data_IF_229184256348
#
_entry.id   IF_229184256348
#
_cell.length_a   1.000
_cell.length_b   1.000
_cell.length_c   1.000
_cell.angle_alpha   90.00
_cell.angle_beta   90.00
_cell.angle_gamma   90.00
#
_symmetry.space_group_name_H-M   'P 1'
#
loop_
_entity.id
_entity.type
_entity.pdbx_description
1 polymer ?
#
# COMPACT_ATOMS: atom_id res chain seq x y z
N UNK A 1 25.66 1.92 18.06
CA UNK A 1 24.78 0.50 17.63
C UNK A 1 23.73 0.58 17.11
N UNK A 2 22.87 0.30 16.28
CA UNK A 2 21.96 0.65 15.97
C UNK A 2 20.59 -0.53 16.44
N UNK A 3 19.51 -0.20 16.61
CA UNK A 3 18.78 -0.80 17.27
C UNK A 3 18.17 -1.91 16.25
N UNK A 4 17.80 -2.36 16.37
CA UNK A 4 17.14 -3.67 15.60
C UNK A 4 15.76 -3.72 15.29
N UNK A 5 14.76 -3.13 16.54
CA UNK A 5 13.61 -2.77 15.93
C UNK A 5 13.10 -1.51 15.50
N UNK A 6 14.64 -0.80 14.81
CA UNK A 6 13.97 0.67 14.42
C UNK A 6 14.36 0.54 12.68
N UNK A 7 15.35 -0.32 12.40
CA UNK A 7 16.02 -1.02 11.47
C UNK A 7 14.46 -1.99 10.81
N UNK A 8 13.71 -2.72 11.40
CA UNK A 8 12.97 -3.51 11.35
C UNK A 8 11.19 -2.33 10.52
N UNK A 9 11.41 -1.62 11.68
CA UNK A 9 10.35 -0.18 11.80
C UNK A 9 10.09 0.53 10.06
N UNK A 10 11.48 1.20 9.86
CA UNK A 10 12.37 1.48 9.04
C UNK A 10 11.96 0.77 7.70
N UNK A 11 11.93 -0.28 7.76
CA UNK A 11 11.85 -1.16 6.40
C UNK A 11 10.36 -0.98 5.95
N UNK A 12 9.58 -1.72 7.22
CA UNK A 12 7.78 -1.44 6.56
C UNK A 12 7.63 -0.19 6.08
N UNK A 13 7.95 1.09 6.55
CA UNK A 13 7.72 1.99 6.19
C UNK A 13 8.44 2.39 4.59
N UNK A 14 9.34 2.16 4.01
CA UNK A 14 9.95 1.89 2.79
C UNK A 14 8.89 1.27 1.95
N UNK A 15 9.22 -0.35 2.54
CA UNK A 15 7.63 -0.85 2.01
C UNK A 15 6.54 -0.39 1.75
N UNK A 16 5.99 -0.06 2.54
CA UNK A 16 4.61 0.76 2.38
C UNK A 16 4.51 1.97 1.32
N UNK A 17 5.49 2.70 1.19
CA UNK A 17 6.05 3.88 0.61
C UNK A 17 5.85 3.03 -1.04
N UNK A 18 6.62 2.47 -1.04
CA UNK A 18 7.09 1.78 -2.62
C UNK A 18 5.62 0.80 -3.16
N UNK A 19 4.78 0.23 -2.45
CA UNK A 19 3.58 -0.03 -2.83
C UNK A 19 2.50 0.95 -2.66
N UNK A 20 2.61 1.87 -2.19
CA UNK A 20 1.93 3.41 -2.81
C UNK A 20 2.02 3.95 -3.92
N UNK A 21 3.67 4.12 -4.07
CA UNK A 21 3.98 4.58 -5.69
C UNK A 21 3.63 3.33 -6.19
N UNK A 22 2.99 2.27 -6.28
CA UNK A 22 2.83 1.18 -6.68
C UNK A 22 1.42 1.25 -7.74
N UNK A 23 0.35 1.46 -6.88
CA UNK A 23 -0.63 1.96 -6.79
C UNK A 23 -0.57 3.10 -7.83
N UNK A 24 -0.48 4.09 -7.57
CA UNK A 24 -0.48 5.55 -7.94
C UNK A 24 0.04 5.31 -9.71
N UNK A 25 0.46 4.63 -9.80
CA UNK A 25 1.65 3.98 -11.20
C UNK A 25 0.31 3.33 -11.78
N UNK A 26 -0.37 2.47 -11.57
CA UNK A 26 -1.57 1.44 -11.94
C UNK A 26 -2.34 1.80 -12.08
N UNK A 27 -2.82 2.99 -11.01
CA UNK A 27 -4.28 3.76 -11.33
C UNK A 27 -3.99 4.92 -12.64
N UNK A 28 -2.84 4.89 -13.35
CA UNK A 28 -2.87 6.14 -14.21
C UNK A 28 -2.59 4.82 -15.22
N UNK A 29 -2.67 3.78 -15.66
CA UNK A 29 -2.95 2.65 -16.40
C UNK A 29 -4.47 2.47 -16.51
N UNK A 30 -5.44 2.58 -15.78
CA UNK A 30 -6.97 2.30 -15.80
C UNK A 30 -7.63 2.87 -17.28
N UNK A 31 -8.06 2.35 -17.92
CA UNK A 31 -8.66 2.91 -18.80
C UNK A 31 -10.72 3.09 -18.54
N UNK A 32 -11.30 2.00 -17.69
CA UNK A 32 -12.70 2.05 -17.58
C UNK A 32 -13.20 2.63 -16.45
N UNK A 33 -12.51 2.00 -15.37
CA UNK A 33 -12.10 2.91 -13.88
C UNK A 33 -12.31 4.52 -13.85
N UNK A 34 -12.58 5.21 -12.94
CA UNK A 34 -12.89 6.51 -12.30
C UNK A 34 -11.28 6.43 -11.98
N UNK A 35 -10.50 7.27 -12.22
CA UNK A 35 -9.37 7.22 -11.71
C UNK A 35 -9.35 8.32 -10.78
N UNK A 36 -10.28 9.05 -10.74
CA UNK A 36 -10.27 10.30 -9.17
C UNK A 36 -11.01 9.52 -8.70
N UNK A 37 -11.73 8.78 -8.38
CA UNK A 37 -12.34 8.24 -7.45
C UNK A 37 -11.57 6.65 -7.10
N UNK A 38 -10.72 6.38 -7.46
CA UNK A 38 -10.06 4.92 -7.50
C UNK A 38 -8.83 5.60 -6.22
N UNK A 39 -7.57 6.58 -7.30
CA UNK A 39 -6.75 6.97 -6.13
C UNK A 39 -7.72 7.84 -4.74
N UNK A 40 -8.60 8.57 -4.34
CA UNK A 40 -9.26 8.75 -3.21
C UNK A 40 -9.80 7.77 -2.86
N UNK A 41 -9.85 6.38 -3.05
CA UNK A 41 -9.66 5.48 -2.05
C UNK A 41 -8.51 4.61 -1.46
N UNK A 42 -7.52 4.82 -2.63
CA UNK A 42 -6.65 4.43 -2.32
C UNK A 42 -5.56 4.91 -1.34
N UNK A 43 -5.50 6.04 -1.76
CA UNK A 43 -5.39 7.39 -0.57
C UNK A 43 -5.89 7.15 1.01
N UNK A 44 -6.87 6.86 1.07
CA UNK A 44 -8.20 6.95 1.96
C UNK A 44 -7.44 5.82 2.59
N UNK A 45 -7.49 4.29 2.22
CA UNK A 45 -7.15 3.35 2.68
C UNK A 45 -6.13 3.22 3.45
N UNK A 46 -4.62 3.77 2.43
CA UNK A 46 -3.10 3.95 3.46
C UNK A 46 -3.41 4.87 4.66
N UNK A 47 -4.13 6.14 4.41
CA UNK A 47 -4.24 7.03 5.63
C UNK A 47 -5.02 6.18 6.69
N UNK A 48 -6.02 6.05 6.52
CA UNK A 48 -6.29 5.01 7.38
C UNK A 48 -5.69 3.99 8.00
N UNK A 49 -4.86 3.26 7.42
CA UNK A 49 -3.61 1.88 7.78
C UNK A 49 -2.32 2.81 8.36
N UNK A 50 -2.52 3.87 8.07
CA UNK A 50 -0.93 4.64 9.20
C UNK A 50 -1.71 5.49 10.07
N UNK A 51 -3.14 5.52 10.91
CA UNK A 51 -3.43 5.97 12.13
C UNK A 51 -4.09 4.29 13.10
N UNK A 52 -3.91 3.23 12.31
CA UNK A 52 -4.28 2.79 13.44
C UNK A 52 -3.46 1.57 14.43
N UNK A 53 -2.99 1.79 15.39
CA UNK A 53 -2.14 1.22 16.03
C UNK A 53 -2.20 -0.28 15.37
N UNK A 54 -1.63 -0.63 14.68
CA UNK A 54 -1.18 -2.15 13.70
C UNK A 54 0.13 -2.50 14.18
N UNK A 55 -0.33 -3.57 14.78
CA UNK A 55 1.36 -4.82 15.22
C UNK A 55 1.93 -4.58 13.60
N UNK A 56 3.14 -5.62 13.62
CA UNK A 56 3.95 -5.33 12.80
C UNK A 56 3.06 -6.48 11.98
N UNK A 57 3.31 -7.73 12.79
CA UNK A 57 2.43 -8.62 11.79
C UNK A 57 1.33 -8.31 10.78
N UNK A 58 0.29 -7.42 11.70
CA UNK A 58 -1.17 -7.04 10.94
C UNK A 58 -0.77 -6.41 9.80
N UNK A 59 0.32 -5.37 9.87
CA UNK A 59 0.69 -4.44 8.81
C UNK A 59 1.40 -5.37 7.94
N UNK A 60 2.03 -6.38 8.18
CA UNK A 60 2.75 -6.99 7.19
C UNK A 60 1.78 -7.74 6.31
N UNK A 61 0.92 -8.36 7.02
CA UNK A 61 -0.33 -8.99 6.10
C UNK A 61 -1.08 -8.06 5.08
N UNK A 62 -1.05 -6.62 5.31
CA UNK A 62 -1.90 -5.64 4.79
C UNK A 62 -0.93 -5.39 3.51
N UNK A 63 0.14 -5.22 3.94
CA UNK A 63 1.17 -5.23 2.84
C UNK A 63 1.30 -5.88 1.66
N UNK A 64 1.43 -7.73 2.39
CA UNK A 64 1.31 -8.76 1.35
C UNK A 64 -0.12 -8.65 0.50
N UNK A 65 -0.77 -8.22 1.03
CA UNK A 65 -2.42 -8.59 0.50
C UNK A 65 -2.29 -7.39 -0.57
N UNK A 66 -2.05 -5.64 -0.48
CA UNK A 66 -1.72 -4.92 -1.24
C UNK A 66 -0.70 -5.20 -2.49
N UNK A 67 0.58 -5.90 -2.31
CA UNK A 67 1.01 -6.35 -3.24
C UNK A 67 0.64 -7.44 -4.51
N UNK A 68 -0.75 -8.29 -4.05
CA UNK A 68 -0.67 -8.94 -4.46
C UNK A 68 -2.44 -8.78 -5.42
N UNK A 69 -2.83 -7.41 -4.90
CA UNK A 69 -3.68 -6.87 -5.50
C UNK A 69 -3.15 -6.03 -7.14
N UNK A 70 -1.91 -5.59 -6.34
CA UNK A 70 -0.71 -4.67 -7.25
C UNK A 70 -0.92 -5.37 -8.44
N UNK A 71 -0.05 -7.04 -8.02
CA UNK A 71 0.37 -7.72 -9.15
C UNK A 71 -0.53 -7.96 -9.53
N UNK A 72 -2.07 -8.06 -9.46
CA UNK A 72 -3.26 -8.68 -10.14
C UNK A 72 -3.95 -7.55 -11.11
N UNK A 73 -3.26 -6.62 -11.54
CA UNK A 73 -3.46 -5.09 -11.82
C UNK A 73 -4.90 -4.93 -11.12
N UNK A 74 -4.44 -4.43 -9.96
CA UNK A 74 -5.78 -3.83 -9.05
C UNK A 74 -6.36 -4.88 -8.69
N UNK A 75 -6.46 -6.01 -8.58
CA UNK A 75 -7.56 -7.61 -8.61
C UNK A 75 -8.32 -7.08 -9.73
N UNK A 76 -8.31 -7.05 -11.32
CA UNK A 76 -9.05 -7.02 -12.61
C UNK A 76 -9.83 -5.38 -12.48
N UNK A 77 -9.05 -4.74 -11.53
CA UNK A 77 -9.86 -3.36 -12.11
C UNK A 77 -9.14 -2.88 -13.51
N UNK A 78 -10.16 -3.14 -14.43
CA UNK A 78 -9.85 -2.13 -16.33
C UNK A 78 -9.93 -1.03 -15.96
#
# INVERSE_FOLDING_TARGET
MSNPAALGELSLHIRTLHLYRGYLRAIKQLKYSDRNYVHSRVKQEFQRLGQIPTDEDTLGKHLKDGERLLANNLGGLL
#
